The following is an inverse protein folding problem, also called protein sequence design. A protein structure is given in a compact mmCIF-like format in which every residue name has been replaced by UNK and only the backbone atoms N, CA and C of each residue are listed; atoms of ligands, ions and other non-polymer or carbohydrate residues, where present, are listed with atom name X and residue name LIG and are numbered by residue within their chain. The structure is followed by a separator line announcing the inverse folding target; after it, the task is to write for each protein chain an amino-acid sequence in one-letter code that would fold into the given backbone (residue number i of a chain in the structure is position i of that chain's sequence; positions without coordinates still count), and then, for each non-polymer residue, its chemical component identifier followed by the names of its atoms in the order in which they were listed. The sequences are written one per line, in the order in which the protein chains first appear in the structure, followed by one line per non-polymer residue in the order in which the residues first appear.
data_IF_792664157141
#
_entry.id   IF_792664157141
#
_cell.length_a   1.000
_cell.length_b   1.000
_cell.length_c   1.000
_cell.angle_alpha   90.00
_cell.angle_beta   90.00
_cell.angle_gamma   90.00
#
_symmetry.space_group_name_H-M   'P 1'
#
loop_
_entity.id
_entity.type
_entity.pdbx_description
1 polymer ?
#
# COMPACT_ATOMS: atom_id res chain seq x y z
N UNK A 1 -14.26 -13.33 4.48
CA UNK A 1 -14.32 -13.27 3.68
C UNK A 1 -13.35 -12.27 2.84
N UNK A 2 -13.85 -11.11 2.53
CA UNK A 2 -12.59 -9.89 2.18
C UNK A 2 -11.24 -9.81 3.42
N UNK A 3 -11.55 -10.03 4.22
CA UNK A 3 -10.55 -9.82 5.33
C UNK A 3 -9.61 -10.61 5.76
N UNK A 4 -10.25 -12.17 5.69
CA UNK A 4 -8.99 -13.22 5.33
C UNK A 4 -8.14 -12.93 4.36
N UNK A 5 -8.58 -12.55 3.16
CA UNK A 5 -7.12 -12.28 2.34
C UNK A 5 -6.35 -11.05 2.39
N UNK A 6 -6.94 -9.97 3.44
CA UNK A 6 -5.81 -8.93 3.57
C UNK A 6 -5.56 -9.32 4.64
N UNK A 7 -5.53 -10.14 5.70
CA UNK A 7 -4.56 -11.02 6.42
C UNK A 7 -3.62 -11.65 6.25
N UNK A 8 -4.52 -12.47 4.93
CA UNK A 8 -3.05 -13.64 4.52
C UNK A 8 -2.07 -12.96 3.92
N UNK A 9 -2.28 -12.02 3.20
CA UNK A 9 -1.17 -10.72 2.49
C UNK A 9 -0.25 -10.21 4.09
N UNK A 10 -1.02 -9.91 5.04
CA UNK A 10 -0.10 -9.15 5.85
C UNK A 10 0.67 -10.37 6.45
N UNK A 11 0.41 -11.08 6.84
CA UNK A 11 1.29 -12.49 7.40
C UNK A 11 1.92 -12.71 6.57
N UNK A 12 1.67 -12.65 5.12
CA UNK A 12 2.75 -13.00 3.82
C UNK A 12 3.98 -11.49 4.01
N UNK A 13 3.75 -10.51 4.10
CA UNK A 13 4.89 -9.30 4.48
C UNK A 13 5.28 -9.78 5.92
N UNK A 14 4.91 -10.23 6.61
CA UNK A 14 5.50 -10.35 8.08
C UNK A 14 6.44 -11.35 7.99
N UNK A 15 6.38 -12.22 7.24
CA UNK A 15 7.27 -13.47 7.40
C UNK A 15 8.54 -13.11 7.27
N UNK A 16 9.09 -12.36 6.18
CA UNK A 16 10.13 -11.89 5.47
C UNK A 16 11.00 -10.17 5.00
N UNK A 17 11.95 -9.60 4.55
CA UNK A 17 12.06 -8.47 4.08
C UNK A 17 11.98 -8.96 2.53
N UNK A 18 11.95 -10.09 2.12
CA UNK A 18 11.69 -10.10 0.76
C UNK A 18 10.31 -9.72 0.66
N UNK A 19 9.11 -10.48 1.21
CA UNK A 19 8.22 -10.37 1.08
C UNK A 19 7.50 -9.54 1.14
N UNK A 20 7.65 -8.74 2.07
CA UNK A 20 7.59 -6.96 2.56
C UNK A 20 7.65 -6.26 1.40
N UNK A 21 8.76 -6.44 0.57
CA UNK A 21 9.51 -6.02 -0.38
C UNK A 21 8.40 -5.91 -1.37
N UNK A 22 8.04 -7.57 -1.80
CA UNK A 22 7.38 -7.81 -2.71
C UNK A 22 5.60 -7.28 -2.88
N UNK A 23 5.36 -7.32 -1.61
CA UNK A 23 4.03 -6.47 -1.30
C UNK A 23 3.93 -4.99 -1.43
N UNK A 24 5.11 -4.18 -1.04
CA UNK A 24 5.14 -2.86 -1.45
C UNK A 24 5.84 -2.86 -3.21
N UNK A 25 5.92 -3.43 -3.72
CA UNK A 25 6.21 -3.43 -5.29
C UNK A 25 5.12 -3.77 -5.77
N UNK A 26 3.85 -4.83 -5.53
CA UNK A 26 3.00 -4.40 -5.73
C UNK A 26 2.35 -3.43 -5.88
N UNK A 27 2.06 -3.00 -4.32
CA UNK A 27 1.62 -1.14 -4.33
C UNK A 27 2.48 -0.64 -5.63
N UNK A 28 3.53 -0.20 -5.32
CA UNK A 28 3.95 0.49 -6.69
C UNK A 28 4.00 0.55 -7.68
N UNK A 29 3.89 -1.00 -8.14
CA UNK A 29 3.15 -1.39 -9.56
C UNK A 29 1.82 -1.01 -10.07
N UNK A 30 1.08 -0.92 -8.86
CA UNK A 30 -0.41 -0.69 -8.96
C UNK A 30 -0.96 1.29 -9.45
N UNK A 31 0.35 1.31 -9.52
CA UNK A 31 0.10 3.35 -9.22
C UNK A 31 0.33 3.68 -10.78
N UNK A 32 -0.78 3.59 -11.07
CA UNK A 32 -1.60 4.48 -13.19
C UNK A 32 -1.50 3.03 -13.53
N UNK A 33 -1.91 2.06 -13.21
CA UNK A 33 -1.97 0.75 -13.77
C UNK A 33 -3.48 0.15 -13.67
N UNK A 34 -4.16 -0.53 -14.23
CA UNK A 34 -5.46 -1.65 -14.40
C UNK A 34 -5.08 -2.94 -13.60
N UNK A 35 -5.46 -2.85 -11.99
CA UNK A 35 -4.90 -3.96 -11.21
C UNK A 35 -5.36 -5.01 -11.73
N UNK A 36 -5.84 -5.72 -13.48
CA UNK A 36 -6.06 -6.69 -14.05
C UNK A 36 -4.46 -7.48 -14.58
N UNK A 37 -3.73 -6.05 -14.40
CA UNK A 37 -2.43 -5.92 -14.90
C UNK A 37 -1.31 -6.72 -14.05
N UNK A 38 -1.35 -6.56 -12.29
CA UNK A 38 -0.58 -6.83 -11.64
C UNK A 38 0.14 -7.66 -11.51
N UNK A 39 -0.32 -8.72 -11.51
CA UNK A 39 0.15 -10.27 -11.29
C UNK A 39 0.84 -10.25 -12.73
N UNK A 40 1.00 -10.48 -13.78
CA UNK A 40 1.46 -10.01 -14.71
C UNK A 40 2.53 -9.61 -14.84
N UNK A 41 2.89 -7.75 -14.19
CA UNK A 41 3.95 -7.49 -14.09
C UNK A 41 4.44 -7.82 -12.93
N UNK A 42 4.15 -8.26 -11.83
CA UNK A 42 4.80 -8.48 -10.57
C UNK A 42 5.81 -9.98 -11.08
N UNK A 43 5.07 -11.12 -11.95
CA UNK A 43 6.00 -12.00 -12.81
C UNK A 43 7.15 -11.10 -13.75
N UNK A 44 6.99 -10.57 -14.23
CA UNK A 44 7.70 -9.91 -15.07
C UNK A 44 9.06 -9.42 -14.22
N UNK A 45 8.62 -8.78 -13.48
CA UNK A 45 9.65 -8.27 -12.27
C UNK A 45 10.58 -9.31 -11.66
N UNK A 46 9.94 -10.22 -11.29
CA UNK A 46 10.74 -11.64 -11.08
C UNK A 46 11.67 -12.05 -11.61
N UNK A 47 11.20 -12.32 -12.68
CA UNK A 47 12.39 -13.31 -13.82
C UNK A 47 13.04 -11.70 -14.31
N UNK A 48 12.99 -10.50 -14.84
CA UNK A 48 13.32 -10.04 -15.52
C UNK A 48 14.47 -8.68 -14.96
N UNK A 49 14.17 -8.78 -13.29
CA UNK A 49 14.70 -7.97 -12.57
C UNK A 49 14.65 -6.60 -12.79
N UNK A 50 15.41 -5.64 -13.13
CA UNK A 50 16.00 -4.34 -13.89
C UNK A 50 15.56 -4.49 -15.07
N UNK A 51 15.31 -5.05 -15.95
CA UNK A 51 14.79 -5.28 -17.44
C UNK A 51 13.31 -5.71 -17.49
N UNK A 52 12.82 -5.43 -16.25
CA UNK A 52 10.78 -5.75 -16.33
C UNK A 52 10.58 -4.77 -17.35
N UNK A 53 9.66 -4.82 -18.16
CA UNK A 53 9.07 -3.73 -19.17
C UNK A 53 7.68 -3.27 -18.14
N UNK A 54 7.51 -4.13 -16.78
CA UNK A 54 6.54 -3.16 -15.55
C UNK A 54 7.06 -1.88 -14.82
N UNK A 55 8.83 -1.98 -15.24
CA UNK A 55 9.92 -0.98 -13.87
C UNK A 55 9.99 0.24 -15.37
N UNK A 56 9.33 1.16 -15.52
CA UNK A 56 9.05 2.08 -16.53
C UNK A 56 9.33 3.94 -15.53
N UNK A 57 9.32 4.85 -15.68
CA UNK A 57 10.17 5.84 -15.00
C UNK A 57 10.65 5.68 -13.55
N UNK A 58 9.76 6.33 -12.55
CA UNK A 58 9.90 6.22 -11.71
C UNK A 58 9.73 4.58 -10.36
N UNK A 59 8.91 3.89 -11.43
CA UNK A 59 8.95 1.98 -10.83
C UNK A 59 10.49 2.08 -10.39
N UNK A 60 11.22 2.03 -11.66
CA UNK A 60 12.67 1.63 -11.70
C UNK A 60 13.19 2.12 -10.20
N UNK A 61 13.44 3.11 -10.32
CA UNK A 61 14.35 3.79 -8.98
C UNK A 61 13.47 3.55 -8.16
N UNK A 62 12.60 3.53 -7.53
CA UNK A 62 11.92 2.73 -6.46
C UNK A 62 12.24 1.04 -6.71
N UNK A 63 12.42 0.65 -7.35
CA UNK A 63 12.80 -0.87 -6.94
C UNK A 63 14.31 -1.01 -6.43
N UNK A 64 14.94 -0.28 -7.17
CA UNK A 64 16.79 -0.39 -7.26
C UNK A 64 16.48 0.13 -5.51
N UNK A 65 15.90 1.33 -5.31
CA UNK A 65 15.31 1.81 -3.62
C UNK A 65 15.19 0.72 -2.57
N UNK A 66 13.90 0.03 -2.51
CA UNK A 66 13.72 -1.47 -2.66
C UNK A 66 14.00 -2.20 -1.96
N UNK A 67 14.94 -2.54 -3.16
CA UNK A 67 16.36 -3.79 -3.00
C UNK A 67 17.27 -3.54 -2.08
N UNK A 68 18.02 -2.37 -3.11
CA UNK A 68 18.49 -1.63 -1.53
C UNK A 68 18.50 -1.55 0.26
N UNK A 69 17.56 -1.33 0.26
CA UNK A 69 16.82 -1.11 1.27
C UNK A 69 15.75 -2.00 2.28
N UNK A 70 15.36 -3.00 1.45
CA UNK A 70 14.29 -4.30 1.86
C UNK A 70 14.61 -4.97 3.50
N UNK A 71 15.90 -4.95 3.63
CA UNK A 71 16.31 -5.98 5.30
C UNK A 71 15.57 -4.28 6.40
N UNK A 72 16.47 -2.76 6.03
CA UNK A 72 16.46 -1.67 6.90
C UNK A 72 14.74 -1.49 6.96
N UNK A 73 14.25 -1.31 5.66
CA UNK A 73 12.18 -1.26 6.24
C UNK A 73 12.18 -2.44 6.85
N UNK A 74 12.34 -3.63 6.38
CA UNK A 74 11.56 -4.87 7.09
C UNK A 74 12.08 -4.36 8.47
N UNK A 75 12.82 -4.76 9.11
CA UNK A 75 13.03 -4.18 10.49
C UNK A 75 12.37 -3.30 11.31
N UNK A 76 12.60 -1.98 10.02
CA UNK A 76 11.70 -0.56 11.24
C UNK A 76 10.22 -0.93 11.09
N UNK A 77 9.36 -1.61 10.24
CA UNK A 77 8.06 -2.08 10.41
C UNK A 77 7.71 -2.69 11.45
N UNK A 78 8.43 -4.01 11.92
CA UNK A 78 8.79 -5.03 12.25
C UNK A 78 8.75 -4.76 13.82
N UNK A 79 9.68 -3.79 14.28
CA UNK A 79 10.12 -3.18 15.59
C UNK A 79 8.31 -2.02 16.03
N UNK A 80 7.81 -1.53 14.55
CA UNK A 80 6.70 -0.90 15.16
C UNK A 80 5.42 -1.62 15.28
N UNK A 81 5.55 -2.43 14.49
CA UNK A 81 4.51 -3.52 14.54
C UNK A 81 4.53 -4.16 16.21
N UNK A 82 5.49 -4.87 16.17
CA UNK A 82 6.05 -5.73 17.57
C UNK A 82 6.00 -4.07 18.97
N UNK A 83 6.19 -3.25 18.62
CA UNK A 83 5.86 -2.32 20.01
C UNK A 83 4.93 -2.09 20.66
N UNK A 84 5.20 -1.83 21.86
CA UNK A 84 4.04 -1.40 22.68
C UNK A 84 2.70 -0.61 22.77
N UNK A 85 3.18 0.22 21.82
CA UNK A 85 2.43 1.38 21.07
C UNK A 85 1.12 1.40 20.78
N UNK A 86 0.37 2.06 20.95
CA UNK A 86 -0.96 2.52 20.75
C UNK A 86 -1.50 2.21 19.05
N UNK A 87 -2.31 1.93 18.48
CA UNK A 87 -1.99 1.53 16.92
C UNK A 87 -2.53 2.76 16.29
N UNK A 88 -2.85 4.07 16.86
CA UNK A 88 -2.66 5.74 16.18
C UNK A 88 -1.24 5.77 16.41
N UNK A 89 -0.29 5.69 17.16
CA UNK A 89 1.12 5.78 17.41
C UNK A 89 1.96 4.99 16.16
N UNK A 90 1.46 3.53 16.16
CA UNK A 90 2.27 2.18 15.07
C UNK A 90 1.80 3.10 13.78
N UNK A 91 0.46 3.36 13.35
CA UNK A 91 0.20 3.82 12.07
C UNK A 91 0.65 5.18 11.80
N UNK A 92 0.98 6.03 12.74
CA UNK A 92 1.74 7.60 12.32
C UNK A 92 3.07 6.71 11.63
N UNK A 93 3.66 5.98 12.54
CA UNK A 93 5.17 5.95 12.38
C UNK A 93 5.39 4.40 11.05
N UNK A 94 4.68 3.89 11.14
CA UNK A 94 4.60 2.93 9.62
C UNK A 94 4.63 4.00 8.52
N UNK A 95 3.33 4.94 8.42
CA UNK A 95 2.64 5.90 7.48
C UNK A 95 4.61 6.62 7.10
N UNK A 96 5.23 7.05 8.27
CA UNK A 96 6.37 8.03 7.66
C UNK A 96 7.24 6.90 7.24
N UNK A 97 7.33 5.19 7.68
CA UNK A 97 8.33 4.58 7.03
C UNK A 97 7.96 4.27 5.40
N UNK A 98 6.85 4.57 5.16
CA UNK A 98 6.33 4.17 3.71
C UNK A 98 6.18 5.13 2.80
N UNK A 99 6.29 6.54 3.53
CA UNK A 99 5.77 8.11 2.38
C UNK A 99 7.73 8.13 2.10
N UNK A 100 8.89 7.35 3.08
CA UNK A 100 9.62 7.72 2.78
C UNK A 100 10.42 6.73 0.90
N UNK A 101 9.34 5.94 0.67
CA UNK A 101 9.64 4.98 -0.70
C UNK A 101 9.33 5.92 -1.43
N UNK A 102 10.15 6.25 -2.44
CA UNK A 102 9.92 7.51 -3.53
C UNK A 102 8.71 6.42 -4.59
N UNK A 103 7.90 7.37 -5.05
CA UNK A 103 6.31 6.85 -5.57
C UNK A 103 5.40 6.72 -4.77
N UNK A 104 5.35 6.16 -3.62
CA UNK A 104 4.11 6.29 -2.54
C UNK A 104 3.63 7.73 -2.05
N UNK A 105 2.48 7.81 -2.28
CA UNK A 105 1.96 9.14 -1.37
C UNK A 105 0.76 8.40 -0.75
N UNK A 106 0.60 9.54 -0.04
CA UNK A 106 -0.04 9.18 0.99
C UNK A 106 -1.39 7.62 1.34
N UNK A 107 -1.94 7.89 0.02
CA UNK A 107 -3.34 6.65 -0.51
C UNK A 107 -2.54 5.36 -0.22
N UNK A 108 -0.96 5.03 -0.77
CA UNK A 108 -0.39 3.80 -1.32
C UNK A 108 0.37 4.14 -0.01
N UNK A 109 1.10 4.82 0.90
CA UNK A 109 1.15 4.80 2.12
C UNK A 109 0.43 3.83 3.37
N UNK A 110 -0.71 4.55 3.33
CA UNK A 110 -1.85 4.12 3.95
C UNK A 110 -2.23 2.76 3.17
N UNK A 111 -2.75 2.11 2.29
CA UNK A 111 -2.43 0.89 1.93
C UNK A 111 -1.20 -0.44 2.30
N UNK A 112 0.05 0.44 2.18
CA UNK A 112 1.22 -0.38 2.66
C UNK A 112 0.81 -0.40 4.00
N UNK A 113 0.53 0.36 5.17
CA UNK A 113 0.10 -0.14 6.39
C UNK A 113 -0.78 -1.14 6.43
N UNK A 114 -2.27 -0.63 5.84
CA UNK A 114 -3.10 -1.88 5.56
C UNK A 114 -2.71 -3.60 5.18
N UNK A 115 -1.73 -3.39 4.70
CA UNK A 115 -1.33 -5.11 4.14
C UNK A 115 0.00 -5.31 4.90
N UNK A 116 0.30 -4.40 5.38
CA UNK A 116 1.57 -4.92 6.76
C UNK A 116 1.29 -5.13 7.79
N UNK A 117 -0.34 -3.88 8.38
CA UNK A 117 -0.30 -4.63 10.08
C UNK A 117 -1.75 -4.02 10.36
N UNK A 118 -2.63 -4.37 8.96
CA UNK A 118 -3.62 -4.14 9.25
C UNK A 118 -4.34 -2.56 9.46
N UNK A 119 -3.15 -1.64 9.90
CA UNK A 119 -3.59 -0.58 10.17
C UNK A 119 -4.28 0.36 9.37
N UNK A 120 -4.69 1.81 8.99
CA UNK A 120 -4.91 2.58 8.05
C UNK A 120 -6.06 1.87 7.15
N UNK A 121 -5.58 2.72 6.16
CA UNK A 121 -6.67 1.95 4.83
C UNK A 121 -6.20 3.04 3.44
N UNK A 122 -6.30 2.48 2.22
CA UNK A 122 -6.30 3.19 1.32
C UNK A 122 -7.25 3.94 1.21
N UNK A 123 -7.38 5.53 1.20
CA UNK A 123 -7.93 6.53 0.60
C UNK A 123 -7.59 6.50 -0.69
N UNK A 124 -7.59 6.30 -1.70
CA UNK A 124 -7.65 6.38 -3.40
C UNK A 124 -8.75 6.98 -3.94
N UNK A 125 -8.70 7.69 -5.42
CA UNK A 125 -9.61 8.26 -5.72
C UNK A 125 -11.01 7.55 -5.96
N UNK A 126 -11.22 6.37 -5.58
CA UNK A 126 -12.68 5.87 -5.26
C UNK A 126 -13.15 6.54 -4.20
N UNK A 127 -12.49 6.15 -3.21
CA UNK A 127 -12.60 5.78 -1.93
C UNK A 127 -12.63 7.22 -1.63
N UNK A 128 -12.36 8.44 -2.00
CA UNK A 128 -12.11 9.39 -1.75
C UNK A 128 -13.45 10.26 -1.97
N UNK A 129 -13.75 9.86 -3.67
CA UNK A 129 -15.03 10.44 -3.99
C UNK A 129 -16.27 9.33 -3.44
N UNK A 130 -16.59 8.21 -2.92
CA UNK A 130 -17.49 7.77 -1.89
C UNK A 130 -17.42 8.47 -1.04
N UNK A 131 -16.64 8.47 -0.30
CA UNK A 131 -16.92 9.63 1.21
C UNK A 131 -16.68 10.86 0.92
N UNK A 132 -16.60 11.46 -0.20
CA UNK A 132 -16.89 12.91 -0.50
C UNK A 132 -15.67 13.89 0.23
N UNK A 133 -14.55 13.15 0.09
CA UNK A 133 -13.48 13.94 0.59
C UNK A 133 -12.49 14.66 -0.46
N UNK A 134 -11.77 15.83 -0.17
CA UNK A 134 -10.86 16.29 -1.08
C UNK A 134 -9.47 15.42 -0.98
N UNK A 135 -8.94 15.37 -2.43
CA UNK A 135 -7.66 15.08 -2.33
C UNK A 135 -6.71 15.45 -1.79
N UNK A 136 -7.20 17.29 -2.34
CA UNK A 136 -6.05 18.24 -1.44
C UNK A 136 -5.45 18.16 0.08
N UNK A 137 -6.48 17.65 0.65
CA UNK A 137 -6.52 17.52 2.18
C UNK A 137 -5.31 16.75 2.65
N UNK A 138 -5.36 15.87 1.69
CA UNK A 138 -4.34 14.60 1.46
C UNK A 138 -2.92 14.81 0.94
N UNK A 139 -2.35 16.11 0.33
CA UNK A 139 -1.58 16.27 -0.79
C UNK A 139 -0.69 16.62 0.81
N UNK A 140 0.87 15.91 0.49
CA UNK A 140 2.44 16.44 1.13
C UNK A 140 3.17 17.29 0.40
N UNK A 141 3.43 18.23 1.52
CA UNK A 141 4.65 18.98 0.28
C UNK A 141 5.59 17.74 0.66
N UNK A 142 6.61 17.59 -0.98
CA UNK A 142 7.04 16.45 -0.90
C UNK A 142 8.81 17.17 -0.39
N UNK A 143 8.73 18.21 -0.73
CA UNK A 143 10.24 18.57 -0.09
C UNK A 143 10.06 19.90 1.20
N UNK A 144 9.58 19.62 2.38
CA UNK A 144 9.64 20.63 3.43
C UNK A 144 10.81 20.81 3.87
N UNK A 145 10.94 22.34 3.41
CA UNK A 145 12.24 23.33 3.98
C UNK A 145 12.43 23.87 5.28
N UNK A 146 10.71 24.23 6.13
CA UNK A 146 10.90 24.13 7.23
C UNK A 146 10.53 23.82 8.08
N UNK A 147 10.47 24.16 9.51
CA UNK A 147 9.49 23.03 10.65
C UNK A 147 8.57 23.15 10.18
N UNK A 148 7.50 24.76 10.59
CA UNK A 148 6.59 24.58 9.81
C UNK A 148 5.74 23.65 8.91
N UNK A 149 6.87 23.50 8.01
CA UNK A 149 6.16 22.97 6.30
C UNK A 149 6.22 21.12 7.00
N UNK A 150 6.75 20.98 7.66
CA UNK A 150 7.28 19.62 8.39
C UNK A 150 5.96 19.23 9.19
N UNK A 151 5.71 20.09 10.09
CA UNK A 151 4.15 19.83 11.12
C UNK A 151 3.06 20.10 10.09
N UNK A 152 3.05 20.64 8.98
CA UNK A 152 1.76 20.83 8.08
C UNK A 152 2.00 19.38 7.57
N UNK A 153 2.68 18.63 6.94
CA UNK A 153 2.45 17.33 6.67
C UNK A 153 2.45 16.25 7.85
N UNK A 154 3.21 16.75 8.81
CA UNK A 154 2.65 15.74 10.16
C UNK A 154 1.39 15.46 10.32
N UNK A 155 0.76 16.49 10.68
CA UNK A 155 -1.18 17.01 10.62
C UNK A 155 -1.68 16.30 9.56
N UNK A 156 -1.34 16.48 8.44
CA UNK A 156 -2.03 15.86 7.14
C UNK A 156 -2.11 14.40 7.55
N UNK A 157 -0.99 13.77 7.66
CA UNK A 157 -1.01 12.38 8.32
C UNK A 157 -1.66 11.98 9.23
N UNK A 158 -1.55 12.53 10.24
CA UNK A 158 -2.54 12.52 11.45
C UNK A 158 -4.15 12.43 10.95
N UNK A 159 -4.15 13.36 10.63
CA UNK A 159 -5.98 13.41 9.77
C UNK A 159 -6.49 12.67 8.48
N UNK A 160 -5.58 11.91 8.11
CA UNK A 160 -5.35 10.77 6.80
C UNK A 160 -5.77 9.44 7.82
N UNK A 161 -5.01 9.60 8.78
CA UNK A 161 -5.11 8.64 9.75
C UNK A 161 -6.28 8.17 10.78
N UNK A 162 -7.02 9.93 11.22
CA UNK A 162 -7.95 9.77 11.62
C UNK A 162 -9.39 9.13 10.52
N UNK A 163 -9.01 9.99 9.84
CA UNK A 163 -10.61 9.73 8.56
C UNK A 163 -10.52 8.28 8.40
N UNK A 164 -9.33 7.16 8.21
CA UNK A 164 -9.17 5.93 7.92
C UNK A 164 -9.93 5.50 9.09
N UNK A 165 -9.45 5.82 10.43
CA UNK A 165 -10.17 4.92 11.42
C UNK A 165 -11.87 5.16 11.35
N UNK A 166 -11.76 6.24 11.09
CA UNK A 166 -13.81 6.48 11.14
C UNK A 166 -14.30 5.89 10.28
N UNK A 167 -14.03 5.67 9.32
CA UNK A 167 -14.05 4.74 8.30
C UNK A 167 -14.12 3.36 7.88
N UNK A 168 -13.23 3.16 9.29
CA UNK A 168 -12.58 1.69 9.53
C UNK A 168 -12.32 1.31 7.95
N UNK A 169 -10.79 0.42 8.08
CA UNK A 169 -10.03 -0.19 7.46
C UNK A 169 -10.22 -1.26 6.57
N UNK A 170 -11.16 -1.96 7.11
CA UNK A 170 -11.90 -3.23 6.54
C UNK A 170 -13.16 -2.55 5.80
N UNK A 171 -14.08 -1.72 6.01
CA UNK A 171 -14.89 -0.59 5.15
C UNK A 171 -14.26 -0.08 3.54
N UNK A 172 -13.18 0.27 4.11
CA UNK A 172 -12.30 0.43 3.35
C UNK A 172 -11.28 -0.36 1.87
N UNK A 173 -11.07 -1.40 2.29
CA UNK A 173 -11.08 -2.72 1.73
C UNK A 173 -11.99 -3.28 0.80
N UNK A 174 -12.86 -3.62 1.52
CA UNK A 174 -14.12 -4.10 0.80
C UNK A 174 -14.64 -3.36 0.00
N UNK A 175 -15.32 -1.68 0.06
CA UNK A 175 -15.48 -0.73 -0.89
C UNK A 175 -14.50 -0.58 -2.49
N UNK A 176 -12.86 -0.46 -1.80
CA UNK A 176 -12.49 -1.01 -2.92
C UNK A 176 -12.21 -2.31 -4.06
N UNK A 177 -12.46 -3.09 -3.12
CA UNK A 177 -12.82 -4.42 -3.56
C UNK A 177 -13.84 -4.47 -4.79
N UNK A 178 -15.11 -4.20 -4.39
CA UNK A 178 -16.30 -4.18 -4.71
C UNK A 178 -16.33 -3.59 -5.47
N UNK A 179 -15.67 -2.03 -5.66
CA UNK A 179 -15.47 -1.32 -7.10
C UNK A 179 -14.48 -1.72 -8.02
N UNK A 180 -13.33 -2.25 -7.80
CA UNK A 180 -12.46 -2.96 -8.73
C UNK A 180 -13.96 -4.41 -9.46
N UNK A 181 -14.17 -4.59 -8.71
CA UNK A 181 -15.24 -5.80 -9.69
C UNK A 181 -16.40 -5.54 -10.54
N UNK A 182 -16.31 -4.21 -10.40
CA UNK A 182 -17.24 -3.62 -11.04
C UNK A 182 -16.46 -3.12 -12.64
N UNK A 183 -15.68 -3.21 -12.69
CA UNK A 183 -14.35 -2.74 -13.85
C UNK A 183 -13.70 -3.47 -14.51
N UNK A 184 -14.05 -4.95 -14.66
CA UNK A 184 -14.02 -5.99 -15.30
C UNK A 184 -15.21 -7.20 -15.72
N UNK A 185 -15.39 -8.21 -16.55
CA UNK A 185 -16.26 -9.00 -16.49
C UNK A 185 -15.04 -10.04 -16.09
N UNK A 186 -13.16 -10.19 -16.14
CA UNK A 186 -12.88 -10.60 -15.64
C UNK A 186 -12.97 -11.11 -14.23
N UNK A 187 -13.39 -10.45 -13.65
CA UNK A 187 -13.26 -10.35 -11.87
C UNK A 187 -14.90 -11.56 -11.55
N UNK A 188 -14.96 -12.35 -10.78
CA UNK A 188 -16.31 -12.83 -10.75
C UNK A 188 -16.95 -12.56 -9.55
N UNK A 189 -16.16 -11.72 -8.79
CA UNK A 189 -17.06 -10.83 -7.72
C UNK A 189 -15.75 -10.33 -7.07
N UNK A 190 -16.17 -9.45 -5.71
CA UNK A 190 -15.25 -8.28 -4.53
C UNK A 190 -14.77 -9.04 -4.12
N UNK A 191 -14.76 -10.54 -3.65
CA UNK A 191 -14.20 -11.69 -3.33
C UNK A 191 -12.85 -12.23 -4.39
N UNK A 192 -13.50 -12.66 -5.19
CA UNK A 192 -11.67 -12.71 -6.17
C UNK A 192 -11.01 -11.83 -6.70
N UNK A 193 -11.42 -10.77 -6.41
CA UNK A 193 -10.50 -9.09 -6.57
C UNK A 193 -9.80 -9.60 -5.33
N UNK A 194 -9.96 -9.56 -4.32
CA UNK A 194 -9.01 -9.93 -2.70
C UNK A 194 -8.32 -10.84 -2.62
N UNK A 195 -8.83 -12.14 -3.80
CA UNK A 195 -8.15 -13.49 -3.28
C UNK A 195 -6.39 -13.28 -4.32
N UNK A 196 -7.18 -12.55 -5.27
CA UNK A 196 -6.41 -12.57 -6.26
C UNK A 196 -4.65 -11.81 -5.71
N UNK A 197 -5.28 -11.06 -5.29
CA UNK A 197 -3.90 -10.53 -4.48
C UNK A 197 -2.68 -10.98 -3.49
N UNK A 198 -3.23 -12.26 -2.95
CA UNK A 198 -2.43 -12.83 -2.25
C UNK A 198 -2.02 -14.07 -3.76
N UNK A 199 -2.75 -14.50 -4.58
CA UNK A 199 -2.43 -15.70 -5.56
C UNK A 199 -1.20 -14.57 -6.51
N UNK A 200 -0.93 -13.32 -6.42
CA UNK A 200 0.12 -13.06 -7.10
C UNK A 200 0.99 -13.19 -6.27
N UNK A 201 1.21 -12.78 -5.29
CA UNK A 201 2.25 -12.81 -3.78
C UNK A 201 3.28 -14.18 -3.88
N UNK A 202 2.18 -14.77 -3.88
CA UNK A 202 2.44 -16.56 -3.94
C UNK A 202 2.92 -17.08 -5.01
N UNK A 203 2.58 -16.89 -6.05
CA UNK A 203 2.99 -17.43 -6.96
C UNK A 203 1.77 -18.50 -7.59
N UNK A 204 1.09 -19.19 -7.25
CA UNK A 204 -0.74 -19.38 -7.87
C UNK A 204 -1.06 -18.63 -9.14
N UNK A 205 -1.11 -19.65 -9.57
CA UNK A 205 -1.32 -19.19 -11.12
C UNK A 205 -2.99 -19.84 -10.81
N UNK A 206 -3.94 -18.66 -11.07
CA UNK A 206 -5.76 -18.21 -10.80
C UNK A 206 -6.11 -18.98 -12.26
#
# INVERSE_FOLDING_TARGET
MYQEHAIKVQNYAQVSADNMCDVTLMAVLSIRQPWLNIGQQIIDVRTNKLNAKALWGFKKDTYIYLESNKHKMYAQVMAVINSNKTDASKAMSLMKIFLRVNGLGMAKAGFMCQLSAGLVGCMDSHNLKMYNLDANDFELNRNPKTIKSLDANTKKIRNYIQICNEYGTKNLWNSWCSFLATKSTKWRDANHVSEVHYSYLIGEKL
#
